data_IF_167476568168
#
_entry.id   IF_167476568168
#
_cell.length_a   1.000
_cell.length_b   1.000
_cell.length_c   1.000
_cell.angle_alpha   90.00
_cell.angle_beta   90.00
_cell.angle_gamma   90.00
#
_symmetry.space_group_name_H-M   'P 1'
#
loop_
_entity.id
_entity.type
_entity.pdbx_description
1 polymer ?
#
# COMPACT_ATOMS: atom_id res chain seq x y z
N UNK A 1 20.52 26.68 -7.07
CA UNK A 1 19.50 26.90 -6.19
C UNK A 1 18.29 26.72 -6.73
N UNK A 2 17.87 25.42 -7.12
CA UNK A 2 16.63 25.19 -7.48
C UNK A 2 15.21 25.58 -6.82
N UNK A 3 14.83 26.70 -6.91
CA UNK A 3 14.29 27.20 -5.63
C UNK A 3 12.64 26.72 -5.70
N UNK A 4 13.07 25.92 -6.50
CA UNK A 4 11.22 24.97 -6.64
C UNK A 4 11.56 23.78 -5.60
N UNK A 5 12.59 23.04 -6.19
CA UNK A 5 12.85 21.81 -5.50
C UNK A 5 13.35 21.63 -3.99
N UNK A 6 14.58 23.36 -3.38
CA UNK A 6 14.73 23.39 -2.28
C UNK A 6 13.99 24.28 -1.28
N UNK A 7 12.93 25.17 -1.89
CA UNK A 7 11.75 24.94 -0.71
C UNK A 7 11.01 24.22 -0.57
N UNK A 8 10.34 23.09 -1.48
CA UNK A 8 9.75 22.04 -1.39
C UNK A 8 10.00 20.77 -0.27
N UNK A 9 12.03 20.54 -0.61
CA UNK A 9 12.17 19.63 0.28
C UNK A 9 12.98 20.46 1.72
N UNK A 10 12.97 21.53 1.76
CA UNK A 10 13.53 21.83 3.17
C UNK A 10 12.70 22.71 3.97
N UNK A 11 11.81 22.90 3.43
CA UNK A 11 10.68 24.32 3.49
C UNK A 11 10.68 25.56 3.45
N UNK A 12 12.25 25.79 3.01
CA UNK A 12 12.51 27.20 3.68
C UNK A 12 13.65 27.26 2.44
N UNK A 13 13.97 28.10 1.25
CA UNK A 13 15.15 28.39 0.57
C UNK A 13 15.34 29.99 0.79
N UNK A 14 16.47 29.97 0.76
CA UNK A 14 17.30 31.44 0.55
C UNK A 14 18.06 31.56 -0.68
N UNK A 15 17.93 32.88 -1.19
CA UNK A 15 18.85 33.00 -2.13
C UNK A 15 19.06 34.84 -2.33
N UNK A 16 20.37 35.06 -3.17
CA UNK A 16 21.00 36.43 -2.81
C UNK A 16 20.14 37.36 -3.98
N UNK A 17 19.50 37.96 -3.95
CA UNK A 17 19.21 39.34 -4.77
C UNK A 17 20.07 40.59 -4.71
N UNK A 18 20.34 40.50 -5.70
CA UNK A 18 20.96 41.32 -5.82
C UNK A 18 20.14 42.82 -6.86
N UNK A 19 20.06 44.07 -5.95
CA UNK A 19 19.14 45.13 -6.53
C UNK A 19 20.45 46.23 -6.85
N UNK A 20 20.41 46.59 -7.56
CA UNK A 20 21.01 48.28 -8.70
C UNK A 20 20.15 49.39 -8.48
N UNK A 21 20.14 49.69 -7.39
CA UNK A 21 19.65 51.47 -7.17
C UNK A 21 20.77 52.05 -6.53
N UNK A 22 21.92 52.27 -7.04
CA UNK A 22 22.65 53.17 -6.78
C UNK A 22 24.06 52.93 -6.06
N UNK A 23 24.19 51.19 -5.78
CA UNK A 23 24.76 50.44 -5.08
C UNK A 23 24.63 49.33 -5.24
N UNK A 24 25.81 48.81 -5.22
CA UNK A 24 25.61 46.87 -5.52
C UNK A 24 25.40 46.36 -3.95
N UNK A 25 24.12 46.32 -3.43
CA UNK A 25 24.14 45.53 -2.22
C UNK A 25 23.28 44.76 -2.26
N UNK A 26 24.03 43.55 -1.89
CA UNK A 26 23.39 41.63 -1.79
C UNK A 26 22.47 41.50 -0.50
N UNK A 27 21.50 41.31 -0.58
CA UNK A 27 20.64 41.48 0.14
C UNK A 27 20.15 39.63 0.39
N UNK A 28 19.65 39.10 1.05
CA UNK A 28 18.92 37.70 1.15
C UNK A 28 18.02 37.31 0.91
N UNK A 29 17.08 37.29 -0.03
CA UNK A 29 15.22 36.89 0.68
C UNK A 29 15.63 35.24 0.47
N UNK A 30 14.38 35.34 2.07
CA UNK A 30 13.91 33.65 1.84
C UNK A 30 12.51 33.82 1.90
N UNK A 31 12.27 32.34 1.00
CA UNK A 31 10.97 32.31 1.10
C UNK A 31 10.60 30.47 1.75
N UNK A 32 9.73 31.02 2.37
CA UNK A 32 9.36 29.83 4.05
C UNK A 32 7.79 29.62 3.06
N UNK A 33 7.77 28.47 3.03
CA UNK A 33 6.62 27.28 2.89
C UNK A 33 5.99 26.70 3.79
N UNK A 34 4.55 26.20 3.56
CA UNK A 34 4.06 25.29 4.61
C UNK A 34 4.75 24.61 5.41
N UNK A 35 4.89 24.57 6.39
CA UNK A 35 5.44 23.61 7.33
C UNK A 35 4.55 22.29 7.80
N UNK A 36 5.13 21.07 7.41
CA UNK A 36 4.04 19.80 7.61
C UNK A 36 5.15 19.21 8.83
N UNK A 37 5.15 19.94 9.92
CA UNK A 37 5.93 18.83 11.24
C UNK A 37 4.57 18.58 11.46
N UNK A 38 5.19 17.36 12.18
CA UNK A 38 4.64 16.09 12.49
C UNK A 38 3.93 17.15 14.15
N UNK A 39 2.59 16.94 15.01
CA UNK A 39 2.34 17.61 15.88
C UNK A 39 3.22 16.80 17.17
N UNK A 40 2.72 18.05 18.17
CA UNK A 40 3.92 17.79 19.04
C UNK A 40 3.32 16.61 19.89
N UNK A 41 3.91 15.34 19.54
CA UNK A 41 3.29 14.49 20.78
C UNK A 41 4.18 14.08 22.52
N UNK A 42 3.61 15.51 23.53
CA UNK A 42 4.24 15.35 24.32
C UNK A 42 3.99 14.04 25.21
N UNK A 43 4.17 12.74 25.00
CA UNK A 43 4.59 12.08 26.11
C UNK A 43 6.39 12.19 26.42
N UNK A 44 6.31 12.63 27.39
CA UNK A 44 8.06 13.09 27.78
C UNK A 44 8.36 11.16 28.30
N UNK A 45 8.65 10.09 27.48
CA UNK A 45 10.22 9.31 27.51
C UNK A 45 11.17 9.22 26.86
N UNK A 46 12.05 9.31 26.94
CA UNK A 46 13.43 9.54 26.30
C UNK A 46 13.42 8.02 25.47
N UNK A 47 12.85 7.27 24.21
CA UNK A 47 13.43 6.84 23.34
C UNK A 47 14.17 7.30 22.42
N UNK A 48 15.10 6.78 22.50
CA UNK A 48 16.34 7.45 21.16
C UNK A 48 15.93 6.35 20.35
N UNK A 49 14.44 5.94 19.91
CA UNK A 49 14.09 5.38 18.44
C UNK A 49 13.01 6.46 17.77
N UNK A 50 13.18 7.09 18.02
CA UNK A 50 12.50 8.44 17.41
C UNK A 50 13.45 9.06 16.38
N UNK A 51 14.34 8.30 15.45
CA UNK A 51 14.86 8.39 14.16
C UNK A 51 14.54 7.43 13.18
N UNK A 52 13.78 8.19 11.78
CA UNK A 52 13.59 7.63 10.87
C UNK A 52 12.19 7.28 10.37
N UNK A 53 11.07 7.82 11.04
CA UNK A 53 10.15 8.43 10.25
C UNK A 53 10.38 9.18 8.87
N UNK A 54 11.33 8.93 8.48
CA UNK A 54 12.47 9.67 6.83
C UNK A 54 11.94 8.75 5.57
N UNK A 55 11.19 9.56 5.02
CA UNK A 55 10.78 8.94 3.58
C UNK A 55 9.57 9.58 3.09
N UNK A 56 8.71 9.49 3.77
CA UNK A 56 7.47 10.10 3.04
C UNK A 56 7.15 11.70 3.11
N UNK A 57 7.04 12.17 1.74
CA UNK A 57 7.13 13.38 1.66
C UNK A 57 5.72 13.81 2.18
N UNK A 58 5.57 15.05 3.32
CA UNK A 58 4.52 15.71 3.93
C UNK A 58 3.71 16.63 3.37
N UNK A 59 4.83 17.25 1.93
CA UNK A 59 3.67 18.35 0.92
C UNK A 59 2.89 17.36 0.05
N UNK A 60 1.48 17.73 0.00
CA UNK A 60 0.83 17.32 -1.26
C UNK A 60 0.92 18.08 -2.20
N UNK A 61 1.29 17.96 -3.55
CA UNK A 61 1.19 19.22 -4.75
C UNK A 61 0.21 18.60 -5.50
N UNK A 62 -0.58 19.55 -5.85
CA UNK A 62 -1.55 19.76 -6.59
C UNK A 62 -1.41 20.96 -7.74
N UNK A 63 -1.62 20.76 -9.34
CA UNK A 63 -1.99 21.24 -10.26
C UNK A 63 -3.74 21.68 -10.33
N UNK A 64 -4.27 23.04 -9.65
CA UNK A 64 -5.95 22.88 -9.76
C UNK A 64 -6.43 23.11 -11.13
N UNK A 65 -5.70 23.22 -12.49
CA UNK A 65 -6.11 23.29 -13.52
C UNK A 65 -6.24 21.30 -13.94
N UNK A 66 -5.77 20.98 -13.41
CA UNK A 66 -5.99 19.31 -13.24
C UNK A 66 -7.46 18.71 -13.23
N UNK A 67 -7.94 17.98 -13.40
CA UNK A 67 -8.96 16.46 -12.67
C UNK A 67 -8.79 16.03 -11.65
N UNK A 68 -7.31 16.14 -11.53
CA UNK A 68 -6.51 14.34 -10.51
C UNK A 68 -5.53 15.45 -9.66
N UNK A 69 -5.90 14.91 -8.53
CA UNK A 69 -5.90 15.36 -7.28
C UNK A 69 -4.39 14.94 -6.76
N UNK A 70 -3.55 16.02 -6.51
CA UNK A 70 -2.40 15.96 -6.05
C UNK A 70 -1.69 15.31 -6.98
N UNK A 71 -1.74 15.75 -8.10
CA UNK A 71 -1.42 15.16 -9.71
C UNK A 71 0.33 15.14 -9.24
N UNK A 72 0.96 15.77 -8.56
CA UNK A 72 2.49 15.75 -8.09
C UNK A 72 2.67 14.91 -7.07
N UNK A 73 2.39 13.85 -6.46
CA UNK A 73 1.93 13.37 -5.36
C UNK A 73 1.54 12.07 -5.12
N UNK A 74 2.59 11.20 -4.88
CA UNK A 74 1.75 10.43 -4.78
C UNK A 74 1.72 9.00 -3.49
N UNK A 75 0.65 8.90 -3.50
CA UNK A 75 0.09 8.16 -1.76
C UNK A 75 0.88 6.92 -1.79
N UNK A 76 1.49 6.08 -0.66
CA UNK A 76 1.77 4.71 -0.27
C UNK A 76 0.96 4.08 -1.06
N UNK A 77 -0.30 4.06 -0.52
CA UNK A 77 -1.22 3.00 -0.66
C UNK A 77 -1.92 3.16 -2.40
N UNK A 78 -1.22 4.03 -3.31
CA UNK A 78 -1.82 4.03 -4.90
C UNK A 78 -1.07 3.01 -5.56
N UNK A 79 -1.53 2.91 -6.60
CA UNK A 79 -0.69 2.45 -7.51
C UNK A 79 -0.03 2.99 -8.64
N UNK A 80 1.08 2.45 -8.57
CA UNK A 80 2.66 3.46 -8.72
C UNK A 80 2.12 3.62 -10.46
N UNK A 81 2.12 4.71 -11.07
CA UNK A 81 2.09 5.16 -12.47
C UNK A 81 3.07 4.77 -13.25
N UNK A 82 3.57 4.29 -14.24
CA UNK A 82 4.54 3.88 -14.92
C UNK A 82 5.56 4.53 -14.92
N UNK A 83 5.13 5.88 -15.47
CA UNK A 83 6.51 7.16 -15.00
C UNK A 83 6.89 7.51 -13.87
N UNK A 84 6.45 6.77 -12.75
CA UNK A 84 6.66 7.28 -11.98
C UNK A 84 8.30 6.51 -11.26
N UNK A 85 8.32 5.22 -12.11
CA UNK A 85 9.69 4.30 -11.74
C UNK A 85 9.88 4.08 -9.92
N UNK A 86 11.28 3.62 -10.15
CA UNK A 86 11.29 3.77 -8.75
C UNK A 86 11.65 4.85 -7.57
N UNK A 87 10.72 5.99 -7.73
CA UNK A 87 10.98 6.92 -7.03
C UNK A 87 9.89 7.22 -6.34
N UNK A 88 10.71 7.62 -5.00
CA UNK A 88 9.72 7.44 -3.57
C UNK A 88 8.24 8.33 -3.83
N UNK A 89 7.30 7.34 -3.45
CA UNK A 89 7.36 6.13 -2.24
C UNK A 89 7.23 4.83 -3.24
N UNK A 90 7.74 4.29 -4.41
CA UNK A 90 7.61 3.45 -4.87
C UNK A 90 8.87 2.07 -4.71
N UNK A 91 8.45 1.21 -3.66
CA UNK A 91 9.58 0.31 -3.45
C UNK A 91 10.25 -0.59 -4.45
N UNK A 92 11.47 -0.94 -4.21
CA UNK A 92 12.11 -1.97 -5.24
C UNK A 92 11.51 -2.83 -5.37
N UNK A 93 10.82 -3.80 -4.09
CA UNK A 93 9.89 -4.76 -4.39
C UNK A 93 8.77 -4.72 -5.02
N UNK A 94 7.60 -3.77 -4.60
CA UNK A 94 6.63 -3.29 -5.69
C UNK A 94 6.80 -2.72 -6.72
N UNK A 95 7.68 -2.67 -7.39
CA UNK A 95 8.52 -2.37 -8.83
C UNK A 95 8.91 -3.52 -9.45
N UNK A 96 9.94 -4.01 -8.78
CA UNK A 96 9.93 -6.03 -9.20
C UNK A 96 8.47 -6.62 -9.55
N UNK A 97 7.14 -6.69 -9.05
CA UNK A 97 6.16 -7.07 -9.09
C UNK A 97 5.57 -6.73 -10.46
N UNK A 98 5.91 -5.73 -10.79
CA UNK A 98 4.91 -4.71 -11.99
C UNK A 98 5.71 -6.05 -13.38
N UNK A 99 4.92 -6.48 -14.38
CA UNK A 99 5.35 -7.00 -15.58
C UNK A 99 6.25 -5.70 -16.64
N UNK A 100 6.60 -6.10 -17.19
CA UNK A 100 7.19 -4.77 -18.50
C UNK A 100 5.98 -4.55 -19.33
N UNK A 101 5.93 -3.74 -19.80
CA UNK A 101 4.62 -3.07 -20.49
C UNK A 101 3.51 -3.34 -20.31
N UNK A 102 3.24 -3.76 -18.69
CA UNK A 102 1.89 -3.87 -18.41
C UNK A 102 1.52 -2.20 -17.74
N UNK A 103 2.18 -1.17 -17.64
CA UNK A 103 1.99 0.05 -17.56
C UNK A 103 0.90 0.04 -15.66
N UNK A 104 1.46 -1.07 -14.57
CA UNK A 104 1.14 -1.42 -13.77
C UNK A 104 -0.27 -1.78 -14.11
N UNK A 105 -0.66 -2.47 -14.76
CA UNK A 105 -1.92 -3.32 -14.58
C UNK A 105 -2.16 -4.53 -15.79
N UNK A 106 -2.29 -5.51 -14.58
CA UNK A 106 -2.34 -6.89 -14.79
C UNK A 106 -2.64 -7.77 -14.00
N UNK A 107 -2.54 -9.52 -14.60
CA UNK A 107 -3.26 -10.18 -13.76
C UNK A 107 -2.44 -10.91 -12.53
N UNK A 108 -2.37 -11.29 -11.35
CA UNK A 108 -1.34 -11.20 -10.78
C UNK A 108 -1.00 -12.71 -10.20
N UNK A 109 0.45 -13.32 -10.42
CA UNK A 109 0.66 -14.67 -9.42
C UNK A 109 -0.04 -14.96 -8.44
N UNK A 110 0.08 -16.15 -8.33
CA UNK A 110 -0.60 -16.55 -6.47
C UNK A 110 0.41 -15.89 -5.64
N UNK A 111 0.07 -14.96 -4.55
CA UNK A 111 0.47 -14.14 -3.61
C UNK A 111 0.27 -15.06 -2.19
N UNK A 112 1.08 -14.80 -1.53
CA UNK A 112 0.66 -15.31 -0.06
C UNK A 112 0.02 -13.98 0.74
N UNK A 113 -1.20 -14.72 1.56
CA UNK A 113 -1.67 -14.07 2.53
C UNK A 113 -1.21 -14.38 3.83
N UNK A 114 -1.33 -15.51 4.32
CA UNK A 114 -0.57 -15.56 5.55
C UNK A 114 -0.16 -16.81 5.67
N UNK A 115 0.78 -16.91 6.61
CA UNK A 115 1.44 -18.11 7.08
C UNK A 115 1.53 -18.77 8.45
N UNK A 116 0.51 -20.11 8.72
CA UNK A 116 0.81 -20.36 10.17
C UNK A 116 -0.82 -21.93 10.10
N UNK A 117 -1.77 -21.68 10.89
CA UNK A 117 -2.76 -22.52 11.41
C UNK A 117 -3.83 -22.45 11.05
N UNK A 118 -3.91 -21.01 10.15
CA UNK A 118 -5.06 -20.57 9.65
C UNK A 118 -5.38 -21.53 7.97
N UNK A 119 -6.58 -20.98 8.01
CA UNK A 119 -7.22 -21.27 6.40
C UNK A 119 -8.28 -20.52 6.14
N UNK A 120 -8.73 -20.88 4.97
CA UNK A 120 -9.89 -20.51 4.81
C UNK A 120 -11.68 -21.09 5.39
N UNK A 121 -11.94 -20.08 6.29
CA UNK A 121 -13.57 -20.60 7.05
C UNK A 121 -14.54 -21.28 6.07
N UNK A 122 -14.64 -22.62 5.96
CA UNK A 122 -15.16 -23.64 5.20
C UNK A 122 -16.42 -23.58 5.22
N UNK A 123 -17.28 -22.99 4.57
CA UNK A 123 -18.78 -23.07 4.32
C UNK A 123 -18.52 -24.59 3.04
N UNK A 124 -19.39 -25.58 3.32
CA UNK A 124 -18.80 -26.40 2.33
C UNK A 124 -19.28 -26.63 1.05
N UNK A 125 -19.60 -25.32 0.56
CA UNK A 125 -19.33 -24.72 -1.02
C UNK A 125 -18.04 -24.53 -1.37
N UNK A 126 -17.70 -23.70 -0.51
CA UNK A 126 -16.31 -22.62 -0.81
C UNK A 126 -15.21 -23.72 -1.09
N UNK A 127 -14.95 -25.02 -0.48
CA UNK A 127 -14.01 -25.87 -0.77
C UNK A 127 -13.86 -26.90 -1.90
N UNK A 128 -13.17 -26.66 -3.05
CA UNK A 128 -13.53 -27.31 -4.01
C UNK A 128 -13.03 -29.03 -4.20
N UNK A 129 -12.11 -28.57 -3.49
CA UNK A 129 -10.70 -30.23 -3.60
C UNK A 129 -9.73 -30.47 -2.26
N UNK A 130 -10.07 -31.02 -1.85
CA UNK A 130 -8.37 -31.19 -0.77
C UNK A 130 -7.82 -32.43 -1.48
N UNK A 131 -6.19 -32.29 -1.95
CA UNK A 131 -5.54 -33.26 -1.86
C UNK A 131 -4.74 -33.31 -1.00
N UNK A 132 -4.30 -34.65 -0.79
CA UNK A 132 -3.21 -35.32 0.00
C UNK A 132 -2.41 -35.94 -0.57
N UNK A 133 -0.78 -35.60 0.00
CA UNK A 133 0.31 -36.05 -0.53
C UNK A 133 0.21 -37.95 -0.75
N UNK A 134 0.24 -38.63 -2.02
CA UNK A 134 0.33 -39.94 -1.83
C UNK A 134 1.39 -40.67 -2.75
N UNK A 135 2.26 -41.44 -3.19
CA UNK A 135 3.16 -42.03 -3.83
C UNK A 135 2.74 -41.92 -5.32
N UNK A 136 1.86 -40.84 -5.55
CA UNK A 136 1.83 -40.35 -7.34
C UNK A 136 1.97 -39.03 -7.57
N UNK A 137 1.05 -38.19 -6.38
CA UNK A 137 1.37 -36.83 -6.19
C UNK A 137 1.38 -36.14 -4.97
N UNK A 138 2.61 -35.42 -5.46
CA UNK A 138 3.29 -34.03 -4.47
C UNK A 138 1.57 -33.71 -3.59
N UNK A 139 2.12 -32.66 -3.01
CA UNK A 139 1.38 -31.78 -2.34
C UNK A 139 2.05 -30.94 -1.76
N UNK A 140 3.11 -30.24 -2.75
CA UNK A 140 3.47 -28.98 -2.65
C UNK A 140 2.84 -27.89 -3.50
N UNK A 141 3.62 -26.72 -3.13
CA UNK A 141 3.40 -25.58 -3.58
C UNK A 141 2.45 -25.65 -5.04
N UNK A 142 3.89 -25.92 -5.81
CA UNK A 142 4.07 -25.60 -7.34
C UNK A 142 2.45 -27.10 -8.01
N UNK A 143 2.42 -27.68 -7.42
CA UNK A 143 1.02 -28.82 -7.82
C UNK A 143 -0.08 -28.12 -7.21
N UNK A 144 -0.08 -27.73 -6.09
CA UNK A 144 -1.22 -26.77 -5.36
C UNK A 144 -1.51 -25.69 -6.83
N UNK A 145 -0.64 -25.03 -6.93
CA UNK A 145 -0.82 -23.82 -7.74
C UNK A 145 -1.25 -24.53 -9.25
N UNK A 146 -0.98 -25.40 -9.69
CA UNK A 146 -0.97 -26.13 -11.22
C UNK A 146 -2.69 -26.59 -11.11
N UNK A 147 -2.77 -27.14 -9.72
CA UNK A 147 -4.17 -27.98 -9.93
C UNK A 147 -5.29 -26.78 -9.77
N UNK A 148 -5.01 -25.99 -8.97
CA UNK A 148 -5.82 -24.33 -8.59
C UNK A 148 -5.97 -23.72 -9.98
N UNK A 149 -5.16 -23.84 -10.95
CA UNK A 149 -4.81 -23.30 -12.46
C UNK A 149 -6.04 -24.08 -13.13
N UNK A 150 -6.20 -25.58 -13.03
CA UNK A 150 -6.93 -26.34 -13.82
C UNK A 150 -8.07 -25.97 -13.54
N UNK A 151 -8.75 -25.59 -12.31
CA UNK A 151 -10.26 -25.07 -11.89
C UNK A 151 -10.08 -23.60 -12.24
N UNK A 152 -11.35 -23.60 -13.32
CA UNK A 152 -11.37 -22.03 -13.55
C UNK A 152 -12.45 -21.13 -11.74
N UNK A 153 -12.93 -22.25 -11.05
CA UNK A 153 -13.86 -21.55 -9.88
C UNK A 153 -12.50 -21.04 -8.59
N UNK A 154 -11.41 -21.93 -8.94
CA UNK A 154 -10.47 -21.88 -7.82
C UNK A 154 -9.92 -20.68 -7.44
N UNK A 155 -10.14 -20.01 -6.82
CA UNK A 155 -9.36 -18.86 -6.02
C UNK A 155 -8.62 -18.44 -4.95
N UNK A 156 -8.51 -19.24 -4.58
CA UNK A 156 -7.50 -18.90 -3.03
C UNK A 156 -6.95 -20.90 -3.07
N UNK A 157 -5.33 -21.10 -2.46
CA UNK A 157 -5.46 -22.32 -1.64
C UNK A 157 -4.47 -22.29 -0.56
N UNK A 158 -4.75 -23.91 0.28
CA UNK A 158 -4.00 -23.87 1.34
C UNK A 158 -2.88 -24.80 0.68
N UNK A 159 -1.28 -24.61 0.91
CA UNK A 159 -0.38 -25.23 0.88
C UNK A 159 0.40 -25.55 1.99
N UNK A 160 0.40 -27.09 2.88
CA UNK A 160 0.79 -26.93 3.84
C UNK A 160 0.92 -28.72 4.36
N UNK A 161 0.94 -28.48 5.75
CA UNK A 161 0.39 -29.98 6.32
C UNK A 161 -0.61 -29.92 6.83
N UNK A 162 -1.56 -30.62 7.55
CA UNK A 162 -1.90 -31.51 8.35
C UNK A 162 -1.98 -32.58 9.26
N UNK A 163 -1.69 -32.48 11.17
CA UNK A 163 -1.34 -33.87 11.51
C UNK A 163 -0.34 -34.38 10.62
N UNK A 164 1.15 -33.72 10.17
CA UNK A 164 1.96 -34.42 9.52
C UNK A 164 1.77 -34.72 7.81
N UNK A 165 0.56 -34.43 7.56
CA UNK A 165 0.07 -35.04 6.05
C UNK A 165 0.33 -34.09 5.33
N UNK A 166 1.13 -33.52 4.45
CA UNK A 166 1.23 -32.77 3.18
C UNK A 166 0.14 -32.71 2.48
N UNK A 167 -0.84 -31.86 2.54
CA UNK A 167 -1.83 -31.03 2.38
C UNK A 167 -2.50 -30.05 1.10
N UNK A 168 -2.88 -30.13 0.05
CA UNK A 168 -3.41 -28.89 -0.92
C UNK A 168 -4.95 -28.65 -0.40
N UNK A 169 -5.58 -27.48 -0.43
CA UNK A 169 -6.82 -27.42 -0.11
C UNK A 169 -6.84 -26.18 -0.52
N UNK A 170 -7.91 -26.63 -2.14
CA UNK A 170 -8.36 -25.58 -3.24
C UNK A 170 -9.70 -24.85 -2.80
N UNK A 171 -9.95 -23.54 -2.88
CA UNK A 171 -11.45 -22.83 -2.71
C UNK A 171 -11.86 -22.17 -3.33
N UNK A 172 -13.30 -21.94 -3.83
CA UNK A 172 -13.28 -20.87 -4.65
C UNK A 172 -13.63 -19.23 -4.24
N UNK A 173 -13.40 -19.50 -3.06
CA UNK A 173 -13.93 -17.89 -2.08
C UNK A 173 -13.28 -18.22 -1.05
N UNK A 174 -13.01 -17.31 -0.04
CA UNK A 174 -12.61 -16.90 1.18
C UNK A 174 -12.58 -15.91 1.94
N UNK A 175 -14.00 -15.55 2.43
CA UNK A 175 -14.51 -14.73 3.51
C UNK A 175 -13.91 -14.53 4.88
N UNK A 176 -13.57 -15.12 5.01
CA UNK A 176 -13.00 -15.02 7.09
C UNK A 176 -11.90 -16.55 7.20
N UNK A 177 -11.02 -15.67 7.99
CA UNK A 177 -9.84 -17.01 8.47
C UNK A 177 -10.22 -17.97 9.44
N UNK A 178 -9.85 -18.83 9.50
CA UNK A 178 -10.61 -20.00 10.27
C UNK A 178 -9.04 -20.45 11.32
N UNK A 179 -9.27 -20.85 12.05
CA UNK A 179 -7.47 -21.32 12.82
C UNK A 179 -8.38 -23.05 13.04
N UNK A 180 -7.06 -23.23 12.31
CA UNK A 180 -7.32 -25.21 12.64
C UNK A 180 -6.11 -25.88 13.02
N UNK A 181 -6.40 -25.92 14.25
CA UNK A 181 -5.28 -26.46 15.31
C UNK A 181 -4.22 -28.28 14.19
N UNK A 182 -3.24 -28.07 14.61
CA UNK A 182 -2.60 -28.87 13.74
C UNK A 182 -2.29 -28.77 12.05
N UNK A 183 -2.62 -27.84 11.73
CA UNK A 183 -2.44 -27.07 10.20
C UNK A 183 -1.09 -26.62 10.57
N UNK A 184 -0.13 -26.54 9.06
CA UNK A 184 1.24 -25.46 9.30
C UNK A 184 1.29 -25.18 8.11
N UNK A 185 1.22 -24.15 7.60
CA UNK A 185 1.25 -24.12 5.78
C UNK A 185 1.23 -22.46 5.38
N UNK A 186 0.58 -22.31 4.33
CA UNK A 186 0.84 -20.70 4.01
C UNK A 186 -0.75 -20.59 2.84
N UNK A 187 -1.55 -19.99 3.15
CA UNK A 187 -2.27 -19.24 2.25
C UNK A 187 -2.37 -18.38 1.20
N UNK A 188 -2.68 -18.63 -0.10
CA UNK A 188 -2.40 -17.90 -1.37
C UNK A 188 -3.57 -17.59 -1.77
N UNK A 189 -3.57 -16.47 -2.33
CA UNK A 189 -4.61 -15.58 -3.56
C UNK A 189 -4.32 -16.12 -4.55
N UNK A 190 -5.31 -15.99 -5.46
CA UNK A 190 -5.20 -16.59 -6.88
C UNK A 190 -6.28 -15.93 -7.44
N UNK A 191 -6.31 -14.50 -7.90
CA UNK A 191 -7.45 -14.27 -8.41
C UNK A 191 -7.47 -13.67 -10.18
N UNK A 192 -7.86 -14.97 -10.53
CA UNK A 192 -7.29 -15.31 -11.94
C UNK A 192 -7.41 -14.48 -13.12
N UNK A 193 -8.63 -14.02 -12.54
CA UNK A 193 -9.62 -12.70 -13.67
C UNK A 193 -9.73 -11.65 -13.23
N UNK A 194 -9.01 -11.41 -11.86
CA UNK A 194 -9.09 -9.51 -11.70
C UNK A 194 -7.73 -9.05 -12.15
N UNK A 195 -7.80 -7.92 -12.46
CA UNK A 195 -6.85 -6.62 -12.61
C UNK A 195 -6.58 -6.23 -12.07
N UNK A 196 -5.33 -6.18 -11.57
CA UNK A 196 -4.82 -5.68 -10.26
C UNK A 196 -3.51 -4.65 -11.01
N UNK A 197 -3.06 -4.18 -9.69
CA UNK A 197 -1.79 -3.15 -9.57
C UNK A 197 -1.34 -3.29 -8.55
N UNK A 198 -0.07 -3.08 -8.78
CA UNK A 198 1.29 -2.95 -7.56
C UNK A 198 1.06 -1.54 -6.82
N UNK A 199 0.85 -1.89 -5.45
CA UNK A 199 0.89 -0.56 -4.48
C UNK A 199 2.56 -0.30 -4.29
N UNK A 200 2.52 1.06 -4.70
CA UNK A 200 3.49 1.86 -4.17
C UNK A 200 4.53 1.55 -3.09
N UNK A 201 4.24 1.35 -2.05
CA UNK A 201 4.35 1.41 -0.76
C UNK A 201 3.46 0.06 -0.07
N UNK A 202 3.64 -1.16 -0.01
CA UNK A 202 2.58 -2.03 0.77
C UNK A 202 2.89 -1.60 2.46
N UNK A 203 4.36 -1.67 2.49
CA UNK A 203 4.43 -1.62 4.17
C UNK A 203 3.55 -0.34 4.74
N UNK A 204 4.37 0.64 4.18
CA UNK A 204 3.62 2.00 4.59
C UNK A 204 2.53 2.60 4.26
N UNK A 205 1.70 1.77 3.00
CA UNK A 205 0.07 1.76 3.17
C UNK A 205 -0.56 1.30 4.26
N UNK A 206 0.12 0.05 4.68
CA UNK A 206 -0.98 -0.76 5.77
C UNK A 206 -0.55 0.16 7.27
N UNK A 207 0.21 0.29 6.89
CA UNK A 207 1.02 1.08 8.55
C UNK A 207 0.39 2.41 9.10
N UNK A 208 0.78 3.77 7.54
CA UNK A 208 0.04 4.65 7.88
C UNK A 208 -1.32 5.04 7.44
N UNK A 209 -1.91 4.07 6.59
CA UNK A 209 -3.12 4.24 6.13
C UNK A 209 -4.17 2.95 6.55
N UNK A 210 -3.86 2.00 5.85
CA UNK A 210 -4.92 0.83 5.87
C UNK A 210 -5.17 0.43 7.54
N UNK A 211 -4.64 0.06 8.51
CA UNK A 211 -4.22 -0.17 9.73
C UNK A 211 -5.42 0.52 10.18
N UNK A 212 -5.01 2.08 10.16
CA UNK A 212 -5.60 3.07 10.49
C UNK A 212 -7.08 3.23 10.12
N UNK A 213 -7.35 3.55 9.15
CA UNK A 213 -8.83 3.17 8.56
C UNK A 213 -10.01 2.17 9.21
N UNK A 214 -8.57 0.88 9.30
CA UNK A 214 -9.55 -0.65 10.10
C UNK A 214 -9.94 -0.35 11.49
N UNK A 215 -8.96 0.47 11.91
CA UNK A 215 -9.16 1.23 13.53
C UNK A 215 -10.27 2.48 13.18
N UNK A 216 -10.71 2.69 12.55
CA UNK A 216 -11.63 4.09 12.45
C UNK A 216 -11.04 5.66 12.56
N UNK A 217 -9.92 5.77 12.28
CA UNK A 217 -8.46 6.36 12.67
C UNK A 217 -9.15 7.75 11.41
N UNK A 218 -9.79 7.11 10.31
CA UNK A 218 -10.39 8.47 8.86
C UNK A 218 -11.22 7.78 8.24
N UNK A 219 -11.68 8.59 7.13
CA UNK A 219 -12.50 7.95 6.02
C UNK A 219 -12.29 8.73 5.18
N UNK A 220 -10.96 8.53 4.54
CA UNK A 220 -10.43 9.89 3.20
C UNK A 220 -10.78 9.19 2.21
N UNK A 221 -10.81 7.79 1.62
CA UNK A 221 -11.27 7.17 0.92
C UNK A 221 -11.77 7.97 -0.50
N UNK A 222 -12.43 8.60 0.25
CA UNK A 222 -13.00 9.84 -0.99
C UNK A 222 -12.07 11.41 -1.52
N UNK A 223 -11.27 11.82 -0.91
CA UNK A 223 -10.29 12.71 -0.92
C UNK A 223 -8.85 12.62 -1.26
N UNK A 224 -8.85 11.13 -0.93
CA UNK A 224 -6.98 11.14 -1.42
C UNK A 224 -7.85 9.74 -2.86
N UNK A 225 -9.02 9.55 -3.33
CA UNK A 225 -9.13 8.53 -4.22
C UNK A 225 -8.00 6.91 -3.89
N UNK A 226 -7.98 6.44 -2.91
CA UNK A 226 -7.16 5.21 -2.84
C UNK A 226 -8.10 3.81 -3.38
N UNK A 227 -7.40 3.38 -4.14
CA UNK A 227 -7.80 1.52 -5.17
C UNK A 227 -8.21 1.21 -3.79
N UNK A 228 -9.23 0.41 -4.01
CA UNK A 228 -9.49 -1.26 -2.53
C UNK A 228 -8.39 -1.72 -2.93
N UNK A 229 -7.87 -2.72 -1.75
CA UNK A 229 -7.17 -3.38 -1.86
C UNK A 229 -7.21 -4.85 -1.78
N UNK A 230 -6.43 -5.45 -2.95
CA UNK A 230 -7.33 -6.44 -2.94
C UNK A 230 -7.17 -7.49 -1.79
N UNK A 231 -8.22 -8.37 -1.41
CA UNK A 231 -7.87 -9.11 -0.34
C UNK A 231 -7.86 -8.95 0.64
N UNK A 232 -8.56 -7.84 0.95
CA UNK A 232 -7.94 -6.22 2.60
C UNK A 232 -9.06 -7.06 4.05
N UNK A 233 -9.87 -7.59 3.72
CA UNK A 233 -10.45 -8.17 4.71
C UNK A 233 -9.73 -9.47 5.37
N UNK A 234 -8.85 -10.17 4.44
CA UNK A 234 -8.57 -11.27 5.01
C UNK A 234 -7.34 -10.25 5.80
N UNK A 235 -6.38 -9.75 4.79
CA UNK A 235 -5.21 -8.94 5.65
C UNK A 235 -5.52 -8.48 7.05
N UNK A 236 -7.25 -8.04 7.30
CA UNK A 236 -7.11 -7.08 8.17
C UNK A 236 -7.50 -8.07 9.23
N UNK A 237 -8.09 -9.30 8.87
CA UNK A 237 -8.47 -10.61 9.90
C UNK A 237 -6.77 -11.05 10.59
N UNK A 238 -5.93 -11.10 9.67
CA UNK A 238 -4.21 -11.63 9.92
C UNK A 238 -3.93 -10.56 11.14
N UNK A 239 -4.06 -9.36 11.09
CA UNK A 239 -4.12 -8.62 12.32
C UNK A 239 -4.81 -8.51 13.14
N UNK A 240 -5.71 -8.58 12.92
CA UNK A 240 -6.82 -8.62 14.42
C UNK A 240 -6.28 -9.96 15.34
N UNK A 241 -5.95 -10.69 14.26
CA UNK A 241 -5.65 -12.05 15.12
C UNK A 241 -4.13 -11.86 15.85
N UNK A 242 -3.28 -11.11 15.19
CA UNK A 242 -1.61 -10.88 16.22
C UNK A 242 -2.33 -10.31 17.35
N UNK A 243 -3.02 -8.90 17.38
CA UNK A 243 -3.73 -8.52 18.21
C UNK A 243 -4.34 -8.79 19.45
N UNK A 244 -5.35 -9.75 19.19
CA UNK A 244 -5.92 -10.57 20.38
C UNK A 244 -5.09 -11.61 20.72
N UNK A 245 -3.40 -11.87 20.45
CA UNK A 245 -2.24 -13.07 21.02
C UNK A 245 -1.23 -13.42 20.08
N UNK A 246 -2.19 -13.70 18.40
CA UNK A 246 -1.07 -13.99 17.47
C UNK A 246 -1.05 -15.73 18.10
N UNK A 247 -1.96 -16.45 18.41
CA UNK A 247 -1.74 -18.02 18.47
C UNK A 247 -1.96 -18.21 16.90
N UNK A 248 -1.27 -19.05 16.72
CA UNK A 248 -1.24 -19.38 15.37
C UNK A 248 -0.90 -18.70 14.42
N UNK A 249 -0.46 -17.96 14.25
CA UNK A 249 0.25 -17.15 13.38
C UNK A 249 1.11 -17.11 13.30
N UNK A 250 2.14 -17.93 12.27
CA UNK A 250 3.32 -17.23 12.24
C UNK A 250 3.82 -15.71 11.18
N UNK A 251 3.02 -15.66 9.98
CA UNK A 251 3.60 -14.51 9.14
C UNK A 251 1.96 -14.09 8.83
N UNK A 252 1.69 -12.81 8.74
CA UNK A 252 0.97 -12.15 8.24
C UNK A 252 1.50 -11.51 7.07
N UNK A 253 1.09 -11.62 5.82
CA UNK A 253 1.38 -10.50 4.45
C UNK A 253 0.67 -9.13 4.42
N UNK A 254 1.35 -8.80 3.88
CA UNK A 254 0.46 -6.81 3.20
C UNK A 254 -0.17 -7.09 2.05
N UNK A 255 -0.87 -5.87 1.89
CA UNK A 255 -1.48 -5.80 0.84
C UNK A 255 -0.84 -5.39 -0.30
N UNK A 256 -0.45 -6.05 -1.20
CA UNK A 256 0.78 -5.73 -2.35
C UNK A 256 0.03 -5.38 -3.94
N UNK A 257 -1.38 -5.81 -3.97
CA UNK A 257 -2.12 -5.75 -4.97
C UNK A 257 -3.24 -4.75 -4.93
N UNK A 258 -3.91 -3.78 -5.44
CA UNK A 258 -5.27 -3.26 -5.01
C UNK A 258 -5.75 -3.62 -6.82
N UNK A 259 -7.44 -3.87 -6.47
CA UNK A 259 -7.79 -3.88 -7.54
C UNK A 259 -8.22 -2.64 -8.32
N UNK A 260 -7.71 -2.90 -9.95
CA UNK A 260 -7.63 -1.82 -11.14
C UNK A 260 -9.21 -0.95 -10.78
N UNK A 261 -9.81 0.07 -11.29
CA UNK A 261 -10.76 0.96 -10.84
C UNK A 261 -11.23 0.81 -12.42
N UNK A 262 -12.33 0.88 -12.51
CA UNK A 262 -12.97 0.88 -14.29
C UNK A 262 -12.50 2.14 -14.53
N UNK A 263 -12.33 1.82 -16.07
CA UNK A 263 -11.57 3.42 -17.02
C UNK A 263 -12.94 4.60 -17.01
N UNK A 264 -12.43 5.61 -16.64
CA UNK A 264 -12.92 6.85 -16.98
C UNK A 264 -13.48 7.10 -15.40
N UNK A 265 -13.42 6.40 -14.22
CA UNK A 265 -13.12 6.66 -12.84
C UNK A 265 -12.43 7.66 -12.66
N UNK A 266 -12.50 8.46 -11.52
CA UNK A 266 -11.60 9.93 -10.89
C UNK A 266 -10.32 8.37 -10.28
N UNK A 267 -11.11 7.44 -9.80
CA UNK A 267 -9.61 6.41 -8.91
C UNK A 267 -8.40 6.31 -9.91
N UNK A 268 -9.12 5.69 -11.33
CA UNK A 268 -8.15 5.28 -12.21
C UNK A 268 -7.28 6.58 -12.57
N UNK A 269 -7.66 7.69 -12.58
CA UNK A 269 -6.34 8.90 -13.09
C UNK A 269 -5.71 8.96 -11.97
N UNK A 270 -5.90 8.20 -10.58
CA UNK A 270 -4.45 8.12 -9.82
C UNK A 270 -3.61 7.91 -10.44
N UNK A 271 -3.55 6.85 -10.95
CA UNK A 271 -2.64 5.86 -12.07
C UNK A 271 -1.55 7.05 -13.28
N UNK A 272 -2.50 8.37 -13.82
CA UNK A 272 -1.95 9.01 -14.44
C UNK A 272 -1.18 10.20 -13.78
N UNK A 273 -1.07 10.24 -12.26
CA UNK A 273 0.11 11.39 -11.66
C UNK A 273 1.13 11.11 -12.23
N UNK A 274 1.76 12.36 -12.14
CA UNK A 274 2.95 12.63 -12.54
C UNK A 274 4.90 12.79 -11.59
N UNK A 275 5.80 12.98 -11.63
CA UNK A 275 6.49 13.08 -10.76
C UNK A 275 6.53 14.98 -10.72
N UNK A 276 7.36 15.43 -9.64
CA UNK A 276 7.30 17.20 -9.32
C UNK A 276 8.22 17.33 -10.06
N UNK A 277 8.51 18.16 -11.11
CA UNK A 277 9.25 18.48 -12.03
C UNK A 277 9.77 19.71 -10.68
N UNK A 278 11.37 19.78 -11.59
CA UNK A 278 12.68 21.20 -11.19
C UNK A 278 12.33 22.28 -11.36
N UNK A 279 11.03 22.62 -12.76
CA UNK A 279 11.00 23.53 -13.33
C UNK A 279 9.68 23.41 -14.12
N UNK A 280 8.87 24.72 -13.56
CA UNK A 280 7.22 24.54 -13.97
C UNK A 280 7.48 25.71 -15.31
N UNK A 281 6.48 26.56 -16.43
CA UNK A 281 6.74 26.96 -17.11
C UNK A 281 6.27 28.95 -16.15
N UNK A 282 6.45 30.18 -16.65
CA UNK A 282 6.34 31.18 -16.10
C UNK A 282 4.67 31.36 -16.07
N UNK A 283 4.28 31.74 -14.93
CA UNK A 283 2.61 31.22 -14.64
C UNK A 283 1.70 30.34 -13.87
N UNK A 284 2.47 29.35 -13.97
CA UNK A 284 2.43 27.70 -12.97
C UNK A 284 1.49 28.31 -12.03
N UNK A 285 0.51 27.90 -11.41
CA UNK A 285 -0.56 28.07 -9.89
C UNK A 285 -0.16 26.11 -9.61
N UNK A 286 0.39 26.02 -8.43
CA UNK A 286 0.57 24.61 -7.47
C UNK A 286 -0.03 25.49 -6.52
N UNK A 287 -0.67 24.23 -6.06
CA UNK A 287 -1.54 24.01 -4.78
C UNK A 287 -0.74 22.98 -3.54
N UNK A 288 -0.12 23.44 -2.36
CA UNK A 288 0.61 22.68 -1.52
C UNK A 288 -0.11 22.85 -0.42
N UNK A 289 -0.34 21.66 0.07
CA UNK A 289 -1.25 21.22 1.71
C UNK A 289 -0.57 20.09 1.95
N UNK A 290 -0.10 20.16 3.16
CA UNK A 290 0.11 18.99 4.66
C UNK A 290 -0.77 17.94 4.58
N UNK A 291 0.41 16.47 4.15
CA UNK A 291 -0.64 15.26 4.23
C UNK A 291 -1.05 15.19 6.53
N UNK A 292 -2.00 15.21 6.24
CA UNK A 292 -2.57 15.17 7.80
C UNK A 292 -3.19 13.55 8.14
N UNK A 293 -3.39 12.59 7.36
CA UNK A 293 -3.79 11.56 7.66
C UNK A 293 -2.82 10.73 8.52
N UNK A 294 -1.59 10.80 8.53
CA UNK A 294 -0.38 10.42 9.24
C UNK A 294 -0.58 10.45 10.91
N UNK A 295 -1.44 11.67 11.05
CA UNK A 295 -1.47 12.55 12.65
C UNK A 295 -3.19 12.27 12.96
N UNK A 296 -3.93 11.76 12.44
CA UNK A 296 -5.44 11.03 12.69
C UNK A 296 -5.35 10.87 13.84
N UNK A 297 -6.29 11.13 15.00
CA UNK A 297 -6.63 10.39 16.29
C UNK A 297 -7.50 8.84 15.88
N UNK A 298 -7.33 8.31 16.63
CA UNK A 298 -8.49 7.18 16.36
C UNK A 298 -9.33 7.46 17.03
N UNK A 299 -10.84 7.95 17.05
CA UNK A 299 -11.76 7.85 17.82
C UNK A 299 -12.11 6.83 18.89
N UNK A 300 -11.99 7.77 20.37
CA UNK A 300 -12.61 6.65 21.30
C UNK A 300 -13.59 5.64 21.44
N UNK A 301 -14.69 5.91 20.69
CA UNK A 301 -15.48 4.92 20.41
C UNK A 301 -15.50 3.79 20.06
N UNK A 302 -14.53 3.39 19.25
CA UNK A 302 -14.97 1.62 18.87
C UNK A 302 -13.70 0.84 20.15
N UNK A 303 -13.79 1.19 21.50
CA UNK A 303 -13.14 0.60 22.45
C UNK A 303 -14.41 0.08 23.87
N UNK A 304 -15.52 0.17 23.59
CA UNK A 304 -16.80 -0.39 24.08
C UNK A 304 -17.12 -1.49 24.36
#
# INVERSE_FOLDING_TARGET
>A
IDLIADVFNQGTATFPVTYTAGGSDTLTAAVELLRCDAPNLTQSEADDRAETADGAVAVMVDDPLTEIPFDYWLHPCHCAPHLWGQNDPVTAEAFGEIPAGSRNVFRPRPFPILTGQFACGVKAEDLLQVIVESDVQAADLEECQAQCAKKSECRYFFAGEVLSAKQCRLYSSCEFLYRELGLSGTLYSYPKDTEVCAIANPDACWHITRRRQNLGAFNSSVELYLPDCLDQALFEQCDEALFVGGVGVEVCELCKFAVVPAEGTPLRRALSKSLFRSSYAHGTLLKATCWSERYSSLPRTNFE
#
